data_IF_935397497901
#
_entry.id   IF_935397497901
#
_cell.length_a   1.000
_cell.length_b   1.000
_cell.length_c   1.000
_cell.angle_alpha   90.00
_cell.angle_beta   90.00
_cell.angle_gamma   90.00
#
_symmetry.space_group_name_H-M   'P 1'
#
loop_
_entity.id
_entity.type
_entity.pdbx_description
1 polymer ?
#
# COMPACT_ATOMS: atom_id res chain seq x y z
N UNK A 1 -2.38 -8.01 -19.35
CA UNK A 1 -1.00 -7.82 -19.46
C UNK A 1 -0.21 -7.07 -19.11
N UNK A 2 0.79 -7.65 -18.18
CA UNK A 2 1.68 -6.94 -17.08
C UNK A 2 2.48 -5.67 -17.70
N UNK A 3 3.35 -5.78 -18.98
CA UNK A 3 3.85 -4.77 -19.37
C UNK A 3 2.28 -3.43 -19.83
N UNK A 4 1.51 -3.56 -20.31
CA UNK A 4 0.47 -2.67 -20.59
C UNK A 4 0.73 -2.05 -19.23
N UNK A 5 0.40 -2.56 -17.97
CA UNK A 5 0.10 -1.92 -16.66
C UNK A 5 0.98 -0.94 -16.48
N UNK A 6 2.67 -1.79 -16.76
CA UNK A 6 3.37 -0.68 -16.45
C UNK A 6 3.64 0.74 -17.62
N UNK A 7 3.42 0.68 -19.15
CA UNK A 7 3.43 1.48 -19.94
C UNK A 7 2.11 2.39 -19.38
N UNK A 8 0.99 2.34 -18.67
CA UNK A 8 -0.31 2.76 -18.43
C UNK A 8 0.25 3.26 -17.17
N UNK A 9 0.59 2.96 -16.21
CA UNK A 9 1.86 3.43 -15.00
C UNK A 9 2.60 4.58 -15.14
N UNK A 10 3.41 4.52 -15.94
CA UNK A 10 4.87 5.32 -16.42
C UNK A 10 3.33 6.66 -17.43
N UNK A 11 2.90 6.64 -18.85
CA UNK A 11 2.37 7.38 -19.02
C UNK A 11 1.37 8.43 -17.74
N UNK A 12 0.93 8.05 -17.55
CA UNK A 12 0.25 8.69 -15.78
C UNK A 12 0.56 9.51 -14.99
N UNK A 13 1.90 8.93 -14.95
CA UNK A 13 2.85 9.62 -14.01
C UNK A 13 3.43 10.63 -14.51
N UNK A 14 3.62 10.46 -15.76
CA UNK A 14 4.33 11.61 -16.66
C UNK A 14 3.64 13.05 -16.88
N UNK A 15 2.08 12.24 -17.36
CA UNK A 15 1.04 13.28 -17.04
C UNK A 15 0.83 13.99 -16.11
N UNK A 16 1.18 13.70 -14.91
CA UNK A 16 0.59 14.02 -13.55
C UNK A 16 2.14 14.85 -13.04
N UNK A 17 3.25 14.30 -13.31
CA UNK A 17 4.87 14.77 -13.12
C UNK A 17 5.31 14.68 -12.10
N UNK A 18 4.74 12.99 -11.69
CA UNK A 18 4.55 12.49 -10.08
C UNK A 18 5.89 11.53 -10.91
N UNK A 19 6.32 10.88 -9.73
CA UNK A 19 6.90 9.46 -9.99
C UNK A 19 6.22 8.52 -9.19
N UNK A 20 6.91 7.31 -10.24
CA UNK A 20 5.90 5.98 -9.65
C UNK A 20 6.27 5.16 -8.38
N UNK A 21 5.16 5.26 -7.73
CA UNK A 21 5.60 4.40 -6.14
C UNK A 21 5.47 2.99 -6.53
N UNK A 22 5.95 2.13 -5.44
CA UNK A 22 5.78 0.34 -5.95
C UNK A 22 4.35 0.62 -5.86
N UNK A 23 3.69 -0.21 -6.41
CA UNK A 23 2.38 -1.02 -6.72
C UNK A 23 1.95 -2.49 -6.96
N UNK A 24 1.32 -2.99 -6.30
CA UNK A 24 0.52 -4.22 -6.42
C UNK A 24 -0.28 -4.49 -7.07
N UNK A 25 0.53 -5.57 -8.07
CA UNK A 25 -0.21 -5.92 -9.69
C UNK A 25 -0.92 -7.55 -9.21
N UNK A 26 -2.75 -7.73 -9.19
CA UNK A 26 -3.21 -8.95 -9.13
C UNK A 26 -3.61 -9.13 -10.15
N UNK A 27 -3.11 -10.78 -11.05
CA UNK A 27 -3.51 -11.54 -12.09
C UNK A 27 -4.58 -12.57 -11.89
N UNK A 28 -5.56 -12.61 -12.70
CA UNK A 28 -6.80 -13.00 -12.17
C UNK A 28 -7.97 -13.16 -13.54
N UNK A 29 -8.18 -14.31 -13.55
CA UNK A 29 -9.80 -13.49 -15.10
C UNK A 29 -10.67 -13.07 -14.04
N UNK A 30 -11.23 -13.44 -12.21
CA UNK A 30 -12.14 -12.91 -11.51
C UNK A 30 -11.27 -12.23 -10.30
N UNK A 31 -12.20 -11.81 -9.44
CA UNK A 31 -11.44 -11.43 -8.12
C UNK A 31 -11.32 -12.64 -7.15
N UNK A 32 -12.64 -13.93 -7.73
CA UNK A 32 -12.74 -14.66 -7.27
C UNK A 32 -11.70 -16.58 -7.40
N UNK A 33 -11.15 -15.77 -8.76
CA UNK A 33 -10.22 -16.63 -9.18
C UNK A 33 -8.81 -15.77 -9.35
N UNK A 34 -7.99 -15.41 -8.41
CA UNK A 34 -6.72 -15.25 -8.64
C UNK A 34 -5.48 -16.04 -8.53
N UNK A 35 -4.78 -15.86 -9.84
CA UNK A 35 -3.88 -16.72 -10.08
C UNK A 35 -2.14 -16.39 -9.27
N UNK A 36 -2.10 -15.09 -9.49
CA UNK A 36 -0.70 -14.20 -9.27
C UNK A 36 -0.65 -13.05 -8.35
N UNK A 37 0.36 -12.79 -7.47
CA UNK A 37 0.45 -11.79 -7.09
C UNK A 37 1.40 -10.62 -7.43
N UNK A 38 1.63 -9.91 -7.32
CA UNK A 38 3.06 -9.55 -7.81
C UNK A 38 3.02 -7.96 -7.10
N UNK A 39 4.29 -7.59 -6.57
CA UNK A 39 4.92 -5.92 -6.35
C UNK A 39 5.63 -5.83 -7.24
N UNK A 40 5.38 -4.48 -8.48
CA UNK A 40 5.76 -4.08 -8.85
C UNK A 40 7.22 -2.59 -8.07
N UNK A 41 8.46 -2.95 -8.46
CA UNK A 41 9.40 -1.98 -7.93
C UNK A 41 9.93 -1.13 -9.58
N UNK A 42 9.76 -0.43 -9.70
CA UNK A 42 10.00 0.42 -11.39
C UNK A 42 9.56 -0.57 -12.41
N UNK A 43 10.50 -1.91 -13.09
CA UNK A 43 10.69 -2.53 -13.80
C UNK A 43 10.27 -4.24 -13.17
N UNK A 44 10.69 -3.58 -12.10
CA UNK A 44 11.10 -5.53 -11.11
C UNK A 44 9.64 -5.73 -10.84
N UNK A 45 9.14 -7.49 -11.02
CA UNK A 45 8.01 -7.81 -10.53
C UNK A 45 8.60 -9.13 -9.61
N UNK A 46 7.94 -8.71 -8.25
CA UNK A 46 8.61 -10.10 -6.98
C UNK A 46 6.85 -10.28 -6.92
N UNK A 47 7.17 -11.85 -7.33
CA UNK A 47 5.94 -12.61 -7.30
C UNK A 47 5.75 -12.96 -5.70
N UNK A 48 4.33 -12.85 -5.11
CA UNK A 48 4.20 -13.45 -3.64
C UNK A 48 3.29 -14.68 -3.81
N UNK A 49 2.84 -15.14 -3.00
CA UNK A 49 1.82 -15.98 -2.71
C UNK A 49 0.35 -15.62 -2.13
N UNK A 50 0.25 -14.99 -1.31
CA UNK A 50 -1.15 -14.07 -1.19
C UNK A 50 -1.33 -12.66 -1.20
N UNK A 51 -2.34 -11.77 -1.32
CA UNK A 51 -2.83 -10.44 -1.62
C UNK A 51 -2.11 -9.89 0.05
N UNK A 52 -2.64 -10.38 1.05
CA UNK A 52 -1.52 -10.06 1.98
C UNK A 52 -0.11 -9.60 1.94
N UNK A 53 0.70 -10.58 1.88
CA UNK A 53 2.15 -11.11 1.47
C UNK A 53 2.27 -9.64 0.55
N UNK A 54 1.83 -9.28 -0.35
CA UNK A 54 1.68 -8.28 -1.25
C UNK A 54 1.99 -7.31 -0.81
N UNK A 55 0.58 -6.80 0.17
CA UNK A 55 0.61 -5.86 0.67
C UNK A 55 1.78 -5.85 1.76
N UNK A 56 2.12 -6.67 3.05
CA UNK A 56 3.24 -6.40 3.74
C UNK A 56 4.15 -5.96 2.81
N UNK A 57 4.53 -6.21 1.89
CA UNK A 57 6.36 -6.61 1.15
C UNK A 57 5.96 -5.20 0.11
N UNK A 58 5.31 -4.83 -0.13
CA UNK A 58 4.93 -3.43 -0.87
C UNK A 58 5.12 -1.97 0.41
N UNK A 59 4.33 -2.47 1.57
CA UNK A 59 4.70 -1.47 2.58
C UNK A 59 5.77 -1.67 3.30
N UNK A 60 6.67 -2.63 3.35
CA UNK A 60 8.28 -2.38 3.50
C UNK A 60 8.99 -1.88 2.73
N UNK A 61 8.52 -1.95 1.22
CA UNK A 61 9.68 -1.41 0.41
C UNK A 61 9.52 0.00 0.24
N UNK A 62 8.14 0.79 0.93
CA UNK A 62 7.81 2.17 1.19
C UNK A 62 9.12 2.48 1.91
N UNK A 63 9.04 2.11 3.44
CA UNK A 63 9.89 2.23 4.28
C UNK A 63 11.56 2.01 4.16
N UNK A 64 11.69 1.21 3.62
CA UNK A 64 13.44 0.71 3.43
C UNK A 64 13.82 1.16 2.58
N UNK A 65 13.18 2.00 1.05
CA UNK A 65 14.16 2.75 0.21
C UNK A 65 13.58 3.97 0.71
N UNK A 66 12.47 4.58 1.72
CA UNK A 66 12.43 5.61 1.58
C UNK A 66 11.42 6.36 0.68
N UNK A 67 10.55 5.88 0.01
CA UNK A 67 9.68 5.91 -0.90
C UNK A 67 8.54 7.03 -0.16
N UNK A 68 7.76 7.73 -0.71
CA UNK A 68 7.05 8.43 -0.41
C UNK A 68 5.75 7.41 -0.86
N UNK A 69 4.31 7.15 -0.07
CA UNK A 69 3.32 6.87 -0.49
C UNK A 69 2.29 7.22 -1.69
N UNK A 70 1.98 6.18 -2.72
CA UNK A 70 1.51 7.23 -3.61
C UNK A 70 0.37 7.85 -3.18
N UNK A 71 -0.45 9.05 -3.69
CA UNK A 71 -1.21 10.09 -3.26
C UNK A 71 -2.28 9.64 -3.51
N UNK A 72 -2.50 8.91 -4.42
CA UNK A 72 -4.26 7.79 -4.24
C UNK A 72 -4.81 7.29 -3.05
N UNK A 73 -3.90 6.90 -2.81
CA UNK A 73 -4.07 5.89 -1.45
C UNK A 73 -3.11 5.98 -0.31
N UNK A 74 -2.58 7.57 -0.16
CA UNK A 74 -1.91 7.95 0.68
C UNK A 74 -2.50 7.35 2.30
N UNK A 75 -3.80 7.94 2.15
CA UNK A 75 -4.73 7.51 3.55
C UNK A 75 -4.68 5.68 3.99
N UNK A 76 -4.93 5.28 2.99
CA UNK A 76 -4.86 3.88 3.08
C UNK A 76 -3.50 3.55 3.94
N UNK A 77 -2.64 3.54 3.36
CA UNK A 77 -1.12 3.37 4.08
C UNK A 77 -0.95 3.52 5.19
N UNK A 78 -1.28 5.47 5.86
CA UNK A 78 -1.59 5.97 6.94
C UNK A 78 -1.78 4.77 7.94
N UNK A 79 -3.27 4.12 7.65
CA UNK A 79 -4.12 3.52 8.27
C UNK A 79 -3.76 2.61 8.74
N UNK A 80 -2.48 1.61 7.85
CA UNK A 80 -1.74 0.62 7.51
C UNK A 80 -0.76 0.58 8.52
N UNK A 81 0.17 1.83 8.38
CA UNK A 81 0.98 2.12 8.99
C UNK A 81 0.57 2.52 11.04
N UNK A 82 -0.26 3.14 11.20
CA UNK A 82 -0.33 3.57 12.22
C UNK A 82 -1.68 2.62 13.22
N UNK A 83 -2.38 1.75 12.90
CA UNK A 83 -3.06 0.93 12.99
C UNK A 83 -2.58 -0.85 13.11
N UNK A 84 -1.91 -1.17 11.98
CA UNK A 84 -1.67 -2.51 12.10
C UNK A 84 0.02 -2.52 12.79
N UNK A 85 0.95 -1.87 11.71
CA UNK A 85 2.28 -1.77 11.95
C UNK A 85 2.54 -0.93 13.56
N UNK A 86 1.73 -0.27 13.84
CA UNK A 86 1.37 0.47 15.24
C UNK A 86 3.28 1.59 15.72
N UNK A 87 3.58 2.11 14.19
CA UNK A 87 4.76 3.25 14.45
C UNK A 87 4.62 4.25 13.46
N UNK A 88 4.96 5.72 13.87
CA UNK A 88 5.17 7.08 12.77
C UNK A 88 6.65 7.38 12.56
N UNK A 89 6.59 7.84 11.88
CA UNK A 89 7.58 8.54 10.62
C UNK A 89 7.88 10.15 11.13
N UNK A 90 8.65 10.61 11.40
CA UNK A 90 8.62 12.38 10.96
C UNK A 90 8.48 12.67 9.87
N UNK A 91 8.16 11.50 8.57
CA UNK A 91 7.83 12.15 7.41
C UNK A 91 6.04 12.08 7.27
N UNK A 92 5.32 11.61 8.64
CA UNK A 92 3.60 10.92 8.04
C UNK A 92 2.88 12.89 8.38
N UNK A 93 2.25 12.18 7.31
CA UNK A 93 1.13 13.67 7.17
C UNK A 93 -0.03 13.31 7.58
N UNK A 94 -0.22 14.17 8.43
CA UNK A 94 -1.61 14.23 9.50
C UNK A 94 -3.05 14.63 8.56
N UNK A 95 -3.76 13.53 8.12
CA UNK A 95 -4.50 13.76 7.18
C UNK A 95 -6.21 13.62 8.05
N UNK A 96 -6.59 14.88 8.01
CA UNK A 96 -7.69 15.08 9.08
C UNK A 96 -8.46 14.46 9.26
N UNK A 97 -9.48 14.03 8.03
CA UNK A 97 -10.11 13.19 7.94
C UNK A 97 -10.01 11.59 8.36
N UNK A 98 -8.67 11.03 8.24
CA UNK A 98 -8.54 9.91 8.46
C UNK A 98 -8.30 9.56 10.39
N UNK A 99 -7.99 10.55 11.16
CA UNK A 99 -7.95 10.55 12.30
C UNK A 99 -8.97 10.01 12.79
N UNK A 100 -10.13 10.64 12.81
CA UNK A 100 -11.13 9.42 13.20
C UNK A 100 -11.06 8.08 13.11
N UNK A 101 -10.61 8.17 11.93
CA UNK A 101 -10.59 6.30 11.65
C UNK A 101 -9.22 5.61 12.01
N UNK A 102 -8.78 6.19 12.42
CA UNK A 102 -7.28 6.02 13.22
C UNK A 102 -7.64 5.81 14.92
N UNK A 103 -8.53 6.75 15.48
CA UNK A 103 -8.65 6.71 16.69
C UNK A 103 -9.95 5.50 17.15
N UNK A 104 -10.61 5.22 16.31
CA UNK A 104 -11.44 4.52 16.51
C UNK A 104 -10.81 3.15 16.83
N UNK A 105 -10.08 2.55 15.20
CA UNK A 105 -9.31 1.15 15.16
C UNK A 105 -8.73 1.13 16.52
N UNK A 106 -7.88 2.23 16.80
CA UNK A 106 -6.98 1.78 18.27
C UNK A 106 -7.34 2.27 19.14
N UNK A 107 -8.46 2.38 19.60
CA UNK A 107 -9.23 2.55 21.24
C UNK A 107 -10.03 1.16 21.17
N UNK A 108 -10.41 1.16 19.85
CA UNK A 108 -11.24 -0.54 19.71
C UNK A 108 -10.67 -1.60 21.00
N UNK A 109 -9.14 -1.53 20.55
CA UNK A 109 -8.60 -2.01 20.87
C UNK A 109 -8.06 -2.61 22.56
N UNK A 110 -8.07 -1.63 23.25
CA UNK A 110 -8.04 -1.26 24.48
C UNK A 110 -8.88 -1.82 25.56
N UNK A 111 -10.03 -2.59 25.04
CA UNK A 111 -11.18 -3.22 25.71
C UNK A 111 -11.54 -4.73 25.68
N UNK A 112 -10.22 -5.39 25.09
CA UNK A 112 -10.04 -6.55 24.60
C UNK A 112 -9.29 -7.79 25.10
N UNK A 113 -8.32 -7.08 25.96
CA UNK A 113 -7.64 -7.85 27.21
C UNK A 113 -8.03 -8.15 28.30
N UNK A 114 -9.15 -7.64 29.43
CA UNK A 114 -9.45 -8.24 29.87
C UNK A 114 -10.65 -9.38 30.36
N UNK A 115 -9.89 -10.34 30.16
CA UNK A 115 -10.85 -11.88 30.21
C UNK A 115 -10.03 -13.29 29.92
#
# INVERSE_FOLDING_TARGET
DINRIQEEKEKRALQLRLTIQPYIIVVGCTLAEVNAFYVCIDKVLYQVSTALAAIDLCFKIFHVFDVTYPPESEHIWNIIQLCLYKFSTKSDKQISYVMPIINTLTNDKSHSTDD
#
